data_IF_222427625845
#
_entry.id   IF_222427625845
#
_cell.length_a   1.000
_cell.length_b   1.000
_cell.length_c   1.000
_cell.angle_alpha   90.00
_cell.angle_beta   90.00
_cell.angle_gamma   90.00
#
_symmetry.space_group_name_H-M   'P 1'
#
loop_
_entity.id
_entity.type
_entity.pdbx_description
1 polymer ?
#
# COMPACT_ATOMS: atom_id res chain seq x y z
N UNK A 1 -5.72 15.07 15.69
CA UNK A 1 -3.78 14.43 16.06
C UNK A 1 -4.07 14.05 17.64
N UNK A 2 -4.11 15.21 18.81
CA UNK A 2 -4.15 14.91 20.00
C UNK A 2 -5.77 14.35 20.65
N UNK A 3 -6.67 14.23 19.53
CA UNK A 3 -8.19 13.40 20.28
C UNK A 3 -8.33 11.98 19.54
N UNK A 4 -7.39 11.88 18.42
CA UNK A 4 -7.27 10.46 17.81
C UNK A 4 -5.79 9.77 19.24
N UNK A 5 -5.21 10.28 19.60
CA UNK A 5 -4.13 9.73 20.31
C UNK A 5 -4.86 9.37 21.91
N UNK A 6 -5.52 10.52 22.57
CA UNK A 6 -6.61 9.94 23.79
C UNK A 6 -7.62 8.76 23.22
N UNK A 7 -8.12 8.89 22.25
CA UNK A 7 -9.54 8.11 21.76
C UNK A 7 -8.73 6.67 21.76
N UNK A 8 -7.44 6.72 21.19
CA UNK A 8 -6.87 5.36 21.11
C UNK A 8 -6.09 4.92 22.39
N UNK A 9 -5.95 5.84 23.38
CA UNK A 9 -5.37 5.43 24.75
C UNK A 9 -6.73 4.96 25.11
N UNK A 10 -7.92 5.40 25.35
CA UNK A 10 -8.92 4.72 25.70
C UNK A 10 -9.59 3.40 25.35
N UNK A 11 -9.49 3.14 24.02
CA UNK A 11 -9.67 2.41 23.45
C UNK A 11 -8.69 1.06 24.21
N UNK A 12 -7.41 1.26 24.34
CA UNK A 12 -6.18 0.43 25.00
C UNK A 12 -6.89 0.20 26.69
N UNK A 13 -7.48 0.96 27.03
CA UNK A 13 -7.67 1.01 28.34
C UNK A 13 -9.34 -0.04 28.69
N UNK A 14 -10.10 0.25 27.19
CA UNK A 14 -11.28 -0.56 27.36
C UNK A 14 -11.01 -2.28 27.29
N UNK A 15 -9.81 -2.57 26.27
CA UNK A 15 -9.05 -3.98 26.17
C UNK A 15 -8.82 -4.48 27.28
N UNK A 16 -7.50 -3.93 28.04
CA UNK A 16 -7.05 -4.02 29.28
C UNK A 16 -7.91 -4.39 30.10
N UNK A 17 -9.47 -3.76 30.65
CA UNK A 17 -9.77 -4.09 31.09
C UNK A 17 -11.40 -4.95 31.35
N UNK A 18 -11.55 -5.19 29.41
CA UNK A 18 -12.57 -6.39 29.88
C UNK A 18 -11.82 -7.54 29.23
N UNK A 19 -10.31 -8.00 28.47
CA UNK A 19 -9.71 -8.75 28.33
C UNK A 19 -8.73 -8.91 29.03
N UNK A 20 -7.86 -9.04 30.34
CA UNK A 20 -7.01 -8.68 30.54
C UNK A 20 -5.08 -9.63 29.63
N UNK A 21 -6.04 -11.42 29.24
CA UNK A 21 -5.18 -12.15 28.71
C UNK A 21 -5.35 -12.02 27.52
N UNK A 22 -6.03 -11.28 26.51
CA UNK A 22 -5.59 -11.07 25.53
C UNK A 22 -4.53 -9.81 25.29
N UNK A 23 -4.98 -8.58 26.22
CA UNK A 23 -3.90 -7.53 26.16
C UNK A 23 -2.87 -7.84 26.54
N UNK A 24 -2.65 -8.79 27.13
CA UNK A 24 -1.12 -9.94 27.44
C UNK A 24 -0.48 -9.95 26.51
N UNK A 25 -1.14 -10.94 25.79
CA UNK A 25 -1.06 -11.23 24.02
C UNK A 25 -0.72 -10.77 22.86
N UNK A 26 -1.53 -9.18 23.31
CA UNK A 26 -1.12 -8.03 21.95
C UNK A 26 0.27 -7.83 22.67
N UNK A 27 0.73 -7.62 23.37
CA UNK A 27 1.56 -6.98 24.09
C UNK A 27 2.81 -8.11 23.74
N UNK A 28 2.63 -9.00 23.96
CA UNK A 28 3.79 -10.10 23.52
C UNK A 28 4.49 -9.99 21.77
N UNK A 29 4.02 -9.46 20.96
CA UNK A 29 4.03 -8.97 19.85
C UNK A 29 4.31 -7.32 18.96
N UNK A 30 4.73 -6.63 20.42
CA UNK A 30 4.62 -5.64 20.28
C UNK A 30 6.15 -4.68 18.69
N UNK A 31 7.03 -5.90 19.25
CA UNK A 31 8.27 -5.40 18.25
C UNK A 31 8.19 -6.33 17.29
N UNK A 32 9.78 -6.04 16.41
CA UNK A 32 9.83 -6.95 15.22
C UNK A 32 10.21 -8.16 15.76
N UNK A 33 11.54 -7.73 16.77
CA UNK A 33 11.81 -9.29 17.54
C UNK A 33 11.07 -9.92 18.17
N UNK A 34 9.70 -9.13 19.03
CA UNK A 34 8.83 -9.67 19.95
C UNK A 34 7.99 -10.60 19.12
N UNK A 35 7.83 -10.62 17.83
CA UNK A 35 7.34 -11.32 16.73
C UNK A 35 7.83 -12.41 16.02
N UNK A 36 9.31 -12.06 15.81
CA UNK A 36 10.46 -13.25 15.27
C UNK A 36 10.63 -14.26 16.79
N UNK A 37 10.46 -14.22 17.60
CA UNK A 37 10.63 -14.51 18.65
C UNK A 37 9.27 -15.65 18.96
N UNK A 38 8.42 -15.14 18.90
CA UNK A 38 6.83 -15.57 19.11
C UNK A 38 6.76 -16.61 17.91
N UNK A 39 6.92 -16.69 16.78
CA UNK A 39 7.29 -17.30 15.87
C UNK A 39 8.62 -18.82 15.68
N UNK A 40 9.38 -18.27 15.98
CA UNK A 40 10.54 -19.61 16.58
C UNK A 40 9.48 -20.47 17.58
N UNK A 41 9.29 -20.28 18.55
CA UNK A 41 8.33 -21.08 19.58
C UNK A 41 7.51 -21.57 19.41
N UNK A 42 6.73 -21.06 19.05
CA UNK A 42 5.33 -21.42 18.09
C UNK A 42 5.28 -22.29 16.83
N UNK A 43 5.45 -23.77 16.74
CA UNK A 43 5.41 -24.34 15.48
C UNK A 43 3.82 -23.60 14.67
N UNK A 44 2.96 -23.55 15.58
CA UNK A 44 1.51 -23.67 14.74
C UNK A 44 0.91 -22.04 15.42
N UNK A 45 0.51 -21.14 15.02
CA UNK A 45 -0.18 -19.93 15.73
C UNK A 45 -1.23 -19.57 14.57
N UNK A 46 -2.31 -18.62 15.70
CA UNK A 46 -3.03 -18.19 14.95
C UNK A 46 -2.68 -16.84 14.20
N UNK A 47 -2.95 -16.64 12.84
CA UNK A 47 -3.05 -15.34 12.28
C UNK A 47 -4.67 -14.15 12.08
N UNK A 48 -4.88 -13.25 12.73
CA UNK A 48 -6.02 -12.78 12.52
C UNK A 48 -5.69 -11.62 11.48
N UNK A 49 -6.48 -11.49 10.63
CA UNK A 49 -7.15 -10.70 9.28
C UNK A 49 -8.00 -9.66 9.74
N UNK A 50 -7.96 -9.15 8.92
CA UNK A 50 -8.95 -7.62 9.15
C UNK A 50 -9.27 -7.40 7.62
N UNK A 51 -10.13 -7.65 7.15
CA UNK A 51 -11.15 -7.79 5.63
C UNK A 51 -12.27 -7.15 5.02
N UNK A 52 -12.79 -6.09 4.80
CA UNK A 52 -13.89 -5.87 4.49
C UNK A 52 -14.82 -5.74 5.49
N UNK A 53 -14.42 -5.42 6.67
CA UNK A 53 -15.51 -5.29 7.81
C UNK A 53 -15.32 -6.25 8.69
N UNK A 54 -14.54 -7.70 8.57
CA UNK A 54 -14.34 -9.08 9.15
C UNK A 54 -13.25 -9.39 10.02
N UNK A 55 -12.95 -9.97 10.46
CA UNK A 55 -12.08 -10.97 10.83
C UNK A 55 -11.90 -11.85 10.68
N UNK A 56 -10.95 -11.97 9.74
CA UNK A 56 -10.66 -13.85 9.31
C UNK A 56 -9.33 -14.62 10.33
N UNK A 57 -9.98 -15.52 11.50
CA UNK A 57 -9.17 -16.10 11.93
C UNK A 57 -8.39 -17.30 11.07
N UNK A 58 -7.01 -17.59 11.14
CA UNK A 58 -6.42 -18.33 10.33
C UNK A 58 -5.34 -19.03 11.56
N UNK A 59 -4.90 -20.29 11.34
CA UNK A 59 -4.21 -21.59 11.70
C UNK A 59 -3.36 -21.58 10.82
N UNK A 60 -1.92 -21.08 11.21
CA UNK A 60 -1.06 -20.94 10.34
C UNK A 60 0.46 -21.39 10.69
N UNK A 61 0.94 -22.07 10.33
CA UNK A 61 2.69 -22.31 10.51
C UNK A 61 3.43 -21.50 9.63
N UNK A 62 4.75 -21.36 10.44
CA UNK A 62 5.79 -20.48 9.57
C UNK A 62 6.93 -21.29 8.67
N UNK A 63 7.15 -21.33 7.43
CA UNK A 63 7.62 -22.29 6.38
C UNK A 63 8.89 -21.99 5.67
N UNK A 64 8.67 -20.22 5.88
CA UNK A 64 10.34 -19.46 5.61
C UNK A 64 10.19 -18.17 5.60
N UNK A 65 11.31 -17.25 5.27
CA UNK A 65 11.24 -16.07 5.28
C UNK A 65 11.41 -15.71 3.95
N UNK A 66 10.55 -14.52 3.18
CA UNK A 66 11.23 -13.63 1.78
C UNK A 66 12.30 -13.72 1.64
N UNK A 67 12.92 -14.22 0.49
CA UNK A 67 14.61 -13.84 0.56
C UNK A 67 15.02 -12.54 0.45
N UNK A 68 13.96 -11.54 -0.16
CA UNK A 68 14.56 -10.58 -0.62
C UNK A 68 14.15 -9.34 0.42
N UNK A 69 12.92 -9.68 1.21
CA UNK A 69 12.24 -8.21 2.28
C UNK A 69 12.51 -9.54 3.54
N UNK A 70 12.47 -10.55 3.78
CA UNK A 70 12.76 -10.83 5.25
C UNK A 70 11.36 -11.56 6.06
N UNK A 71 10.28 -11.18 5.24
CA UNK A 71 9.00 -11.10 6.06
C UNK A 71 8.73 -12.55 6.12
N UNK A 72 8.48 -13.21 7.23
CA UNK A 72 8.19 -14.90 7.38
C UNK A 72 6.75 -15.21 6.57
N UNK A 73 6.65 -16.30 5.88
CA UNK A 73 5.78 -16.75 4.71
C UNK A 73 5.09 -17.63 5.52
N UNK A 74 4.14 -17.92 5.90
CA UNK A 74 2.92 -18.96 6.70
C UNK A 74 2.14 -19.90 5.47
N UNK A 75 1.65 -20.66 6.25
CA UNK A 75 1.08 -21.85 5.18
C UNK A 75 -0.31 -21.70 5.91
N UNK A 76 -1.20 -21.35 5.41
CA UNK A 76 -2.64 -21.54 6.10
C UNK A 76 -3.30 -23.01 6.07
N UNK A 77 -3.11 -23.02 7.44
CA UNK A 77 -3.87 -25.08 7.66
C UNK A 77 -4.87 -25.48 7.31
N UNK A 78 -5.77 -24.47 7.34
CA UNK A 78 -7.05 -24.77 6.93
C UNK A 78 -7.07 -25.83 5.50
N UNK A 79 -6.04 -25.35 4.67
CA UNK A 79 -5.82 -26.07 3.33
C UNK A 79 -5.10 -27.39 3.32
N UNK A 80 -5.63 -28.16 2.19
CA UNK A 80 -4.50 -29.35 2.11
C UNK A 80 -3.75 -29.39 1.59
N UNK A 81 -2.26 -29.74 2.34
CA UNK A 81 -0.90 -29.56 1.91
C UNK A 81 -1.03 -30.75 0.53
N UNK A 82 -1.63 -31.83 0.74
CA UNK A 82 -1.13 -33.09 0.22
C UNK A 82 -0.86 -32.58 -1.47
N UNK A 83 -1.89 -32.27 -2.29
CA UNK A 83 -2.01 -31.87 -3.64
C UNK A 83 -1.12 -30.65 -4.28
N UNK A 84 -0.78 -29.68 -2.82
CA UNK A 84 0.20 -28.92 -3.15
C UNK A 84 1.69 -29.11 -3.46
N UNK A 85 2.13 -30.33 -2.43
CA UNK A 85 3.62 -30.59 -2.28
C UNK A 85 4.20 -31.20 -3.51
N UNK A 86 2.69 -31.65 -3.95
CA UNK A 86 3.46 -32.64 -5.36
C UNK A 86 3.22 -31.71 -6.56
N UNK A 87 3.03 -30.11 -6.68
CA UNK A 87 3.21 -29.81 -7.74
C UNK A 87 4.51 -29.93 -8.31
N UNK A 88 4.66 -29.41 -9.89
CA UNK A 88 5.66 -28.68 -10.54
C UNK A 88 5.62 -27.81 -10.06
N UNK A 89 7.22 -26.96 -10.22
CA UNK A 89 7.58 -25.54 -10.11
C UNK A 89 6.81 -24.61 -10.83
N UNK A 90 6.61 -24.76 -12.15
CA UNK A 90 5.38 -24.22 -12.97
C UNK A 90 4.03 -23.91 -12.50
N UNK A 91 3.13 -25.06 -12.25
CA UNK A 91 2.39 -25.30 -11.58
C UNK A 91 2.03 -24.51 -9.98
N UNK A 92 2.94 -24.67 -9.09
CA UNK A 92 3.13 -24.08 -8.47
C UNK A 92 3.06 -22.86 -7.96
N UNK A 93 3.94 -21.82 -9.50
CA UNK A 93 3.97 -20.51 -9.28
C UNK A 93 3.00 -19.94 -10.06
N UNK A 94 1.61 -20.85 -10.73
CA UNK A 94 0.32 -20.39 -11.04
C UNK A 94 -0.55 -20.42 -9.77
N UNK A 95 -0.30 -21.56 -8.84
CA UNK A 95 -0.90 -21.87 -7.86
C UNK A 95 -1.13 -20.77 -6.45
N UNK A 96 0.39 -20.07 -6.55
CA UNK A 96 0.61 -19.05 -5.75
C UNK A 96 -0.22 -18.39 -5.81
N UNK A 97 -0.82 -17.70 -6.93
CA UNK A 97 -1.60 -16.03 -7.31
C UNK A 97 -3.31 -16.61 -6.89
N UNK A 98 -3.32 -18.10 -7.32
CA UNK A 98 -4.95 -18.39 -6.91
C UNK A 98 -5.65 -18.56 -5.81
N UNK A 99 -6.45 -17.77 -5.76
CA UNK A 99 -7.84 -18.09 -4.61
C UNK A 99 -8.25 -19.47 -4.03
N UNK A 100 -8.45 -20.08 -2.98
CA UNK A 100 -7.79 -19.64 -1.70
C UNK A 100 -6.38 -19.31 -1.76
N UNK A 101 -5.56 -18.17 -1.39
CA UNK A 101 -4.19 -18.45 -1.10
C UNK A 101 -4.38 -19.42 0.47
N UNK A 102 -3.27 -19.99 0.07
CA UNK A 102 -2.21 -21.11 0.65
C UNK A 102 -1.16 -20.53 1.39
N UNK A 103 -1.12 -19.25 0.85
CA UNK A 103 0.24 -18.53 1.69
C UNK A 103 0.26 -17.60 1.89
N UNK A 104 0.28 -16.87 3.05
CA UNK A 104 0.24 -15.71 3.80
C UNK A 104 1.63 -15.27 4.33
N UNK A 105 1.82 -14.15 3.34
CA UNK A 105 3.06 -13.02 4.37
C UNK A 105 2.63 -12.00 5.30
N UNK A 106 3.23 -12.62 6.66
CA UNK A 106 3.16 -11.77 8.08
C UNK A 106 4.14 -10.95 8.22
N UNK A 107 3.70 -9.56 7.97
CA UNK A 107 4.20 -7.94 8.01
C UNK A 107 5.13 -8.20 9.57
N UNK A 108 5.90 -8.89 9.93
CA UNK A 108 6.45 -8.86 11.05
C UNK A 108 6.62 -7.30 12.26
N UNK A 109 6.92 -6.47 11.20
CA UNK A 109 6.98 -5.12 11.44
C UNK A 109 5.86 -3.98 11.51
N UNK A 110 4.55 -4.40 11.51
CA UNK A 110 3.30 -3.92 11.49
C UNK A 110 2.49 -4.34 12.65
N UNK A 111 2.83 -4.84 13.30
CA UNK A 111 2.32 -5.41 14.90
C UNK A 111 1.36 -6.41 14.61
N UNK A 112 1.35 -7.61 13.94
CA UNK A 112 0.81 -8.17 13.45
C UNK A 112 -0.09 -9.02 14.25
N UNK A 113 -1.89 -9.20 14.32
CA UNK A 113 -2.66 -9.90 15.14
C UNK A 113 -2.55 -11.32 15.67
N UNK A 114 -1.42 -11.85 16.38
CA UNK A 114 -1.49 -13.08 16.27
C UNK A 114 -1.25 -13.60 17.53
N UNK A 115 -1.88 -15.02 17.59
CA UNK A 115 -1.98 -15.58 19.16
C UNK A 115 -1.11 -16.98 19.06
N UNK A 116 -0.95 -17.84 20.19
CA UNK A 116 -1.42 -19.13 20.38
C UNK A 116 -2.44 -19.91 19.15
N UNK A 117 -1.76 -21.26 18.99
CA UNK A 117 -2.60 -22.32 18.41
C UNK A 117 -3.98 -22.26 19.26
N UNK A 118 -3.84 -22.61 20.48
CA UNK A 118 -4.93 -22.85 21.97
C UNK A 118 -6.51 -21.46 21.38
N UNK A 119 -5.62 -19.91 20.78
CA UNK A 119 -7.02 -19.25 20.71
C UNK A 119 -7.66 -19.87 19.58
N UNK A 120 -6.78 -20.09 18.38
CA UNK A 120 -8.09 -20.52 17.35
C UNK A 120 -8.56 -21.74 17.78
N UNK A 121 -8.18 -22.78 18.33
CA UNK A 121 -8.59 -23.88 18.82
C UNK A 121 -10.20 -23.47 19.63
N UNK A 122 -10.21 -22.63 20.53
CA UNK A 122 -11.36 -22.26 21.46
C UNK A 122 -11.74 -21.76 20.63
N UNK A 123 -12.12 -20.30 19.68
CA UNK A 123 -12.64 -19.82 18.86
C UNK A 123 -13.85 -20.64 18.06
N UNK A 124 -12.78 -21.68 17.50
CA UNK A 124 -13.74 -22.74 16.42
C UNK A 124 -14.28 -23.35 17.05
N UNK A 125 -13.94 -23.89 18.46
CA UNK A 125 -14.52 -25.33 18.86
C UNK A 125 -13.94 -26.58 18.24
N UNK A 126 -12.53 -26.32 17.97
CA UNK A 126 -12.17 -27.19 16.88
C UNK A 126 -11.25 -28.82 17.90
N UNK A 127 -12.12 -29.49 17.19
CA UNK A 127 -12.06 -31.19 17.41
C UNK A 127 -10.69 -31.74 18.03
N UNK A 128 -10.55 -32.69 18.74
CA UNK A 128 -9.33 -33.53 18.92
C UNK A 128 -8.52 -34.11 17.67
N UNK A 129 -9.29 -34.59 16.99
CA UNK A 129 -9.29 -34.87 15.87
C UNK A 129 -8.74 -33.91 14.58
N UNK A 130 -9.61 -32.91 14.40
CA UNK A 130 -9.01 -31.73 13.92
C UNK A 130 -7.74 -31.06 14.45
N UNK A 131 -7.21 -30.94 15.51
CA UNK A 131 -6.05 -30.57 15.88
C UNK A 131 -4.99 -31.48 15.63
N UNK A 132 -4.86 -32.47 15.70
CA UNK A 132 -4.12 -34.25 14.98
C UNK A 132 -3.91 -33.89 13.51
N UNK A 133 -5.02 -33.33 12.66
CA UNK A 133 -5.07 -32.84 11.57
C UNK A 133 -4.30 -32.08 11.31
N UNK A 134 -4.25 -30.82 11.81
CA UNK A 134 -3.30 -29.26 11.39
C UNK A 134 -2.03 -29.50 12.03
N UNK A 135 -1.82 -30.89 13.20
CA UNK A 135 -0.42 -30.81 13.43
C UNK A 135 0.63 -32.10 12.23
N UNK A 136 -0.08 -32.74 11.86
CA UNK A 136 -0.09 -33.91 10.66
C UNK A 136 0.14 -32.42 9.67
N UNK A 137 -0.29 -31.69 9.59
CA UNK A 137 -0.14 -30.80 7.81
C UNK A 137 0.95 -29.70 7.98
N UNK A 138 1.10 -29.44 9.24
CA UNK A 138 2.58 -28.72 9.64
C UNK A 138 3.89 -29.36 9.65
N UNK A 139 3.26 -30.60 9.58
CA UNK A 139 4.59 -31.41 10.23
C UNK A 139 5.45 -31.96 8.36
N UNK A 140 4.10 -32.25 8.13
CA UNK A 140 4.31 -32.31 6.47
C UNK A 140 4.67 -31.62 5.75
N UNK A 141 4.31 -30.06 5.37
CA UNK A 141 5.08 -29.08 5.28
C UNK A 141 6.07 -28.66 5.65
N UNK A 142 6.94 -28.70 6.88
CA UNK A 142 7.72 -28.05 7.56
C UNK A 142 8.93 -29.19 7.02
N UNK A 143 8.45 -30.39 7.11
CA UNK A 143 9.87 -31.75 6.62
C UNK A 143 9.98 -31.23 5.22
N UNK A 144 9.02 -30.95 4.30
CA UNK A 144 9.73 -30.85 2.48
C UNK A 144 10.28 -29.56 2.24
N UNK A 145 11.83 -29.96 2.73
CA UNK A 145 12.77 -29.12 2.66
C UNK A 145 12.91 -28.78 1.24
N UNK A 146 12.13 -29.66 -0.12
CA UNK A 146 12.10 -29.26 -1.57
C UNK A 146 11.02 -28.33 -1.75
N UNK A 147 10.13 -28.31 -1.19
CA UNK A 147 8.79 -27.66 -1.38
C UNK A 147 9.17 -26.27 -0.71
N UNK A 148 10.00 -25.96 0.29
CA UNK A 148 10.26 -24.97 0.87
C UNK A 148 11.49 -24.15 0.02
N UNK A 149 12.21 -24.69 -0.36
CA UNK A 149 13.39 -23.59 -1.68
C UNK A 149 12.63 -23.74 -2.60
N UNK A 150 11.48 -24.28 -3.03
CA UNK A 150 10.59 -23.85 -4.82
C UNK A 150 9.97 -22.45 -3.82
N UNK A 151 9.13 -23.03 -2.85
CA UNK A 151 8.50 -21.38 -2.44
C UNK A 151 10.04 -19.88 -2.58
N UNK A 152 10.76 -20.12 -1.77
CA UNK A 152 11.78 -19.24 -1.70
C UNK A 152 12.05 -18.48 -3.51
N UNK A 153 12.39 -19.82 -3.96
CA UNK A 153 12.81 -19.71 -5.66
C UNK A 153 12.03 -19.06 -6.34
N UNK A 154 10.47 -19.53 -5.79
CA UNK A 154 9.38 -18.24 -6.29
C UNK A 154 9.11 -16.64 -6.39
N UNK A 155 9.59 -16.85 -5.26
CA UNK A 155 9.13 -15.23 -4.44
C UNK A 155 10.63 -14.59 -4.71
N UNK A 156 11.87 -15.11 -4.83
CA UNK A 156 12.54 -14.71 -5.56
C UNK A 156 12.91 -13.93 -6.50
N UNK A 157 12.11 -15.14 -7.73
CA UNK A 157 11.82 -14.54 -8.83
C UNK A 157 10.76 -13.54 -9.48
N UNK A 158 9.34 -14.00 -8.60
CA UNK A 158 8.77 -12.83 -8.19
C UNK A 158 9.30 -11.07 -8.39
N UNK A 159 9.64 -11.15 -6.95
CA UNK A 159 10.81 -10.00 -6.60
C UNK A 159 11.66 -9.12 -8.19
N UNK A 160 12.47 -9.91 -8.92
CA UNK A 160 13.27 -9.12 -9.43
C UNK A 160 12.48 -9.11 -10.73
N UNK A 161 11.33 -9.53 -11.16
CA UNK A 161 10.76 -9.80 -12.07
C UNK A 161 9.48 -8.09 -11.94
N UNK A 162 9.55 -8.26 -10.89
CA UNK A 162 8.67 -6.32 -10.50
C UNK A 162 10.30 -5.45 -10.43
N UNK A 163 11.49 -5.90 -9.56
CA UNK A 163 12.42 -5.01 -9.81
C UNK A 163 12.81 -4.64 -11.52
N UNK A 164 12.65 -5.52 -12.28
CA UNK A 164 12.78 -5.24 -13.98
C UNK A 164 11.81 -4.93 -14.60
N UNK A 165 10.23 -4.75 -14.23
CA UNK A 165 9.44 -3.84 -14.58
C UNK A 165 9.25 -3.14 -14.18
N UNK A 166 9.99 -2.00 -12.95
CA UNK A 166 9.99 -0.67 -12.69
C UNK A 166 10.91 -0.09 -13.83
N UNK A 167 9.78 1.09 -14.81
CA UNK A 167 10.66 1.75 -15.51
C UNK A 167 11.75 2.39 -15.58
N UNK A 168 13.03 2.22 -16.19
CA UNK A 168 14.13 2.92 -16.09
C UNK A 168 14.15 4.31 -16.65
N UNK A 169 13.23 4.40 -17.78
CA UNK A 169 13.44 6.02 -18.50
C UNK A 169 11.92 6.46 -18.61
N UNK A 170 11.76 7.43 -18.01
CA UNK A 170 10.15 8.45 -18.40
C UNK A 170 9.04 8.22 -17.49
N UNK A 171 9.24 8.12 -16.33
CA UNK A 171 8.49 7.91 -15.06
C UNK A 171 8.68 9.80 -14.91
N UNK A 172 7.12 10.03 -14.73
CA UNK A 172 6.82 11.11 -14.01
C UNK A 172 7.25 11.32 -13.30
N UNK A 173 7.94 12.95 -12.92
CA UNK A 173 8.45 13.13 -10.97
C UNK A 173 7.59 12.56 -10.12
N UNK A 174 6.22 12.95 -10.47
CA UNK A 174 5.41 12.31 -9.18
C UNK A 174 4.93 10.89 -8.81
N UNK A 175 5.35 9.85 -9.80
CA UNK A 175 5.50 8.50 -10.01
C UNK A 175 7.14 7.96 -9.45
N UNK A 176 7.56 8.90 -9.87
CA UNK A 176 8.87 8.00 -8.87
C UNK A 176 9.83 8.67 -7.51
N UNK A 177 8.37 9.27 -6.87
CA UNK A 177 8.95 10.00 -5.52
C UNK A 177 9.18 8.94 -4.56
N UNK A 178 8.86 7.77 -4.83
CA UNK A 178 9.49 6.34 -4.04
C UNK A 178 10.28 5.63 -4.63
N UNK A 179 10.60 5.89 -5.92
CA UNK A 179 11.64 5.41 -6.37
C UNK A 179 12.86 5.65 -6.34
N UNK A 180 13.14 6.78 -6.13
CA UNK A 180 14.51 7.34 -6.29
C UNK A 180 15.34 7.54 -5.05
N UNK A 181 14.79 6.68 -3.85
CA UNK A 181 15.49 6.91 -2.61
C UNK A 181 15.02 8.06 -1.62
N UNK A 182 15.88 8.22 -0.96
CA UNK A 182 15.63 9.04 0.32
C UNK A 182 16.85 10.32 -0.17
N UNK A 183 16.72 11.66 0.28
CA UNK A 183 16.94 12.81 -0.21
C UNK A 183 18.43 12.81 0.48
N UNK A 184 19.29 13.48 0.26
CA UNK A 184 20.87 13.64 0.82
C UNK A 184 20.72 14.29 1.88
N UNK A 185 21.59 14.75 2.79
CA UNK A 185 21.53 15.61 3.47
C UNK A 185 21.14 17.13 3.30
N UNK A 186 22.16 17.24 1.72
CA UNK A 186 22.17 18.30 1.47
C UNK A 186 21.23 18.90 0.71
N UNK A 187 20.26 17.47 0.21
CA UNK A 187 18.72 18.51 -0.26
C UNK A 187 17.45 18.28 0.79
N UNK A 188 17.87 17.85 1.84
CA UNK A 188 17.28 18.12 2.77
C UNK A 188 17.49 19.83 3.74
N UNK A 189 18.21 20.07 3.91
CA UNK A 189 19.10 21.07 4.24
C UNK A 189 18.22 22.75 3.02
N UNK A 190 18.62 21.88 2.10
CA UNK A 190 18.13 22.99 0.90
C UNK A 190 16.48 22.68 1.28
N UNK A 191 15.84 21.79 1.62
CA UNK A 191 13.82 21.81 2.00
C UNK A 191 13.97 22.56 2.80
N UNK A 192 14.74 22.84 4.00
CA UNK A 192 14.23 23.93 4.88
C UNK A 192 14.35 24.96 4.52
N UNK A 193 15.69 25.84 3.97
CA UNK A 193 15.80 26.38 3.29
C UNK A 193 14.49 27.27 2.25
N UNK A 194 14.18 25.77 1.51
CA UNK A 194 13.28 26.10 0.39
C UNK A 194 11.84 26.63 1.51
N UNK A 195 11.64 25.81 2.45
CA UNK A 195 10.34 26.43 2.99
C UNK A 195 10.43 27.89 3.86
N UNK A 196 11.21 28.26 4.72
CA UNK A 196 11.60 29.30 4.96
C UNK A 196 11.70 30.55 4.36
N UNK A 197 12.36 30.53 3.02
CA UNK A 197 12.49 31.71 1.95
C UNK A 197 11.00 31.96 0.95
N UNK A 198 11.73 33.41 1.31
CA UNK A 198 10.31 34.64 0.05
C UNK A 198 10.30 33.70 -1.03
N UNK A 199 9.01 33.89 -1.88
CA UNK A 199 8.79 33.36 -3.39
C UNK A 199 9.38 33.34 -4.29
N UNK A 200 10.02 34.63 -4.25
CA UNK A 200 11.09 35.48 -4.85
C UNK A 200 12.81 34.43 -5.06
N UNK A 201 13.16 34.09 -3.95
CA UNK A 201 13.91 33.18 -3.56
C UNK A 201 13.85 31.34 -3.60
N UNK A 202 12.75 30.74 -3.35
CA UNK A 202 12.60 29.54 -3.72
C UNK A 202 13.13 29.17 -5.36
N UNK A 203 12.72 29.73 -6.32
CA UNK A 203 13.41 29.54 -7.62
C UNK A 203 14.88 28.90 -7.21
N UNK A 204 15.56 29.72 -7.21
CA UNK A 204 16.59 30.40 -7.19
C UNK A 204 17.38 29.22 -6.53
N UNK A 205 16.63 28.62 -5.36
CA UNK A 205 16.83 27.30 -4.30
C UNK A 205 16.53 26.15 -4.81
N UNK A 206 15.25 26.15 -5.65
CA UNK A 206 15.16 24.89 -5.98
C UNK A 206 15.82 24.35 -7.37
N UNK A 207 16.49 25.29 -7.66
CA UNK A 207 17.83 25.05 -9.00
C UNK A 207 19.26 24.09 -8.31
N UNK A 208 19.14 24.42 -6.70
CA UNK A 208 20.79 24.00 -5.95
C UNK A 208 20.27 22.42 -5.53
N UNK A 209 19.01 21.77 -5.70
CA UNK A 209 18.93 20.69 -5.54
C UNK A 209 19.61 19.73 -6.53
N UNK A 210 20.49 18.30 -5.64
CA UNK A 210 21.06 17.85 -6.41
C UNK A 210 20.10 16.59 -6.86
N UNK A 211 19.28 15.99 -6.62
CA UNK A 211 17.88 15.28 -7.01
C UNK A 211 16.95 16.08 -7.96
N UNK A 212 16.72 15.80 -9.33
CA UNK A 212 15.95 16.78 -9.90
C UNK A 212 14.35 16.25 -10.37
N UNK A 213 13.97 15.63 -8.93
CA UNK A 213 12.57 15.31 -8.81
C UNK A 213 13.06 16.32 -7.46
N UNK A 214 13.84 16.80 -6.72
CA UNK A 214 13.26 17.81 -5.75
C UNK A 214 13.57 19.03 -6.10
N UNK A 215 14.14 19.58 -7.41
CA UNK A 215 14.18 20.64 -8.42
C UNK A 215 12.89 20.95 -9.08
N UNK A 216 12.21 19.54 -9.33
CA UNK A 216 10.94 19.73 -10.56
C UNK A 216 9.86 20.14 -9.36
N UNK A 217 10.15 19.58 -8.17
CA UNK A 217 8.74 19.59 -6.96
C UNK A 217 8.96 21.32 -6.29
N UNK A 218 9.91 21.47 -6.18
CA UNK A 218 10.00 22.95 -6.10
C UNK A 218 9.82 23.45 -6.48
N UNK A 219 9.84 23.61 -8.15
CA UNK A 219 9.84 24.50 -9.42
C UNK A 219 7.84 24.27 -9.42
N UNK A 220 7.52 23.21 -9.03
CA UNK A 220 5.96 23.24 -9.07
C UNK A 220 5.15 23.33 -8.18
N UNK A 221 5.72 23.88 -7.10
CA UNK A 221 5.26 24.36 -5.49
C UNK A 221 5.49 25.90 -6.19
N UNK A 222 6.14 26.24 -6.52
CA UNK A 222 5.84 27.86 -7.04
C UNK A 222 4.94 28.31 -8.49
N UNK A 223 4.87 26.99 -9.20
CA UNK A 223 3.94 27.10 -10.59
C UNK A 223 2.46 27.52 -9.50
N UNK A 224 2.09 25.99 -8.76
CA UNK A 224 0.94 26.42 -8.08
C UNK A 224 0.47 27.58 -7.34
N UNK A 225 1.65 28.11 -6.34
CA UNK A 225 1.50 29.01 -5.35
C UNK A 225 1.67 30.35 -5.54
N UNK A 226 2.72 30.45 -6.66
CA UNK A 226 3.00 32.07 -6.97
C UNK A 226 3.93 32.08 -8.34
N UNK A 227 2.88 31.82 -9.24
CA UNK A 227 3.39 31.64 -10.62
C UNK A 227 4.09 33.09 -10.82
N UNK A 228 3.86 34.23 -10.45
CA UNK A 228 4.43 35.28 -10.95
C UNK A 228 6.29 35.00 -10.53
N UNK A 229 7.05 34.26 -9.81
CA UNK A 229 7.54 34.35 -9.29
C UNK A 229 9.17 32.96 -10.18
N UNK A 230 7.96 32.30 -11.37
CA UNK A 230 9.03 31.75 -12.29
C UNK A 230 9.27 32.60 -13.68
N UNK A 231 10.02 32.19 -13.80
CA UNK A 231 10.85 32.62 -15.78
C UNK A 231 9.33 32.09 -16.18
N UNK A 232 8.93 32.81 -17.67
CA UNK A 232 7.77 32.66 -18.24
C UNK A 232 8.44 30.98 -19.25
N UNK A 233 9.23 30.59 -19.73
CA UNK A 233 9.76 29.70 -20.21
C UNK A 233 9.38 28.40 -19.19
N UNK A 234 9.63 28.42 -18.30
CA UNK A 234 9.36 27.53 -17.02
C UNK A 234 7.87 27.26 -16.86
N UNK A 235 7.36 28.33 -16.76
CA UNK A 235 5.82 28.63 -16.51
C UNK A 235 5.42 27.83 -17.89
N UNK A 236 5.82 28.38 -18.60
CA UNK A 236 4.98 27.71 -20.10
C UNK A 236 5.14 26.06 -20.33
N UNK A 237 6.47 25.80 -19.76
CA UNK A 237 6.60 24.12 -20.48
C UNK A 237 5.51 23.35 -18.95
N UNK A 238 5.78 23.76 -17.56
CA UNK A 238 5.03 23.01 -16.69
C UNK A 238 3.45 23.33 -17.19
N UNK A 239 3.04 24.39 -17.59
CA UNK A 239 1.54 24.58 -17.64
C UNK A 239 1.19 23.91 -19.19
N UNK A 240 2.11 23.78 -19.96
CA UNK A 240 2.04 23.11 -21.39
C UNK A 240 2.32 21.12 -20.77
N UNK A 241 3.07 21.40 -19.75
CA UNK A 241 2.86 19.31 -19.65
C UNK A 241 2.23 18.75 -19.10
N UNK A 242 0.96 20.24 -17.99
CA UNK A 242 -0.25 19.79 -17.03
C UNK A 242 -1.54 19.69 -18.34
N UNK A 243 -1.40 20.48 -18.99
CA UNK A 243 -2.50 21.18 -20.38
C UNK A 243 -2.08 19.10 -20.83
N UNK A 244 -1.55 19.20 -21.49
CA UNK A 244 -1.44 17.46 -22.08
C UNK A 244 -1.86 16.71 -21.07
N UNK A 245 -1.49 16.36 -20.09
CA UNK A 245 -1.20 15.37 -18.88
C UNK A 245 -3.12 15.33 -18.72
N UNK A 246 -3.88 16.65 -18.51
CA UNK A 246 -5.31 16.53 -17.91
C UNK A 246 -5.99 16.06 -19.03
N UNK A 247 -5.49 16.44 -20.00
CA UNK A 247 -6.31 16.75 -21.21
C UNK A 247 -6.69 15.65 -22.23
N UNK A 248 -5.59 14.85 -21.95
CA UNK A 248 -5.36 13.28 -22.80
C UNK A 248 -6.79 12.62 -22.71
N UNK A 249 -6.92 11.47 -23.70
CA UNK A 249 -7.96 10.65 -24.26
C UNK A 249 -7.49 9.10 -23.91
N UNK A 250 -6.00 9.43 -24.16
CA UNK A 250 -5.52 8.23 -23.60
C UNK A 250 -5.95 7.15 -22.14
N UNK A 251 -6.07 6.37 -22.16
CA UNK A 251 -5.40 5.10 -21.23
C UNK A 251 -4.92 5.29 -20.22
N UNK A 252 -4.66 6.49 -19.33
CA UNK A 252 -3.73 6.85 -18.23
C UNK A 252 -4.18 6.02 -16.82
N UNK A 253 -3.04 6.06 -16.02
CA UNK A 253 -3.80 5.23 -14.58
C UNK A 253 -3.59 7.21 -14.21
N UNK A 254 -3.70 8.09 -14.18
CA UNK A 254 -4.03 9.51 -13.71
C UNK A 254 -5.41 9.41 -14.16
N UNK A 255 -6.35 10.49 -13.06
CA UNK A 255 -7.83 11.18 -13.77
C UNK A 255 -7.59 12.50 -14.96
N UNK A 256 -8.40 12.49 -15.82
CA UNK A 256 -8.05 12.86 -17.10
C UNK A 256 -9.51 13.66 -16.79
N UNK A 257 -9.71 15.15 -17.56
CA UNK A 257 -10.64 16.23 -17.93
C UNK A 257 -11.89 14.89 -18.38
N UNK A 258 -11.46 14.45 -20.08
CA UNK A 258 -12.27 13.59 -20.60
C UNK A 258 -13.18 12.30 -19.59
N UNK A 259 -12.13 11.81 -18.68
CA UNK A 259 -12.98 10.88 -17.52
C UNK A 259 -13.36 11.90 -16.72
N UNK A 260 -13.50 12.89 -16.32
CA UNK A 260 -14.14 13.13 -15.33
C UNK A 260 -15.50 13.72 -16.20
N UNK A 261 -16.22 14.49 -17.21
CA UNK A 261 -17.34 14.27 -17.92
C UNK A 261 -17.85 13.51 -17.79
N UNK A 262 -17.05 12.00 -18.02
CA UNK A 262 -18.14 10.80 -18.59
C UNK A 262 -18.25 10.23 -17.15
N UNK A 263 -17.46 11.16 -15.82
CA UNK A 263 -18.24 10.13 -14.86
C UNK A 263 -19.48 11.57 -13.67
N UNK A 264 -19.18 12.48 -14.15
CA UNK A 264 -20.18 13.54 -14.10
C UNK A 264 -21.42 13.23 -14.71
N UNK A 265 -21.65 13.02 -16.23
CA UNK A 265 -22.74 12.54 -16.51
C UNK A 265 -22.77 11.16 -15.95
N UNK A 266 -22.52 9.74 -15.47
CA UNK A 266 -23.06 8.79 -14.86
C UNK A 266 -23.27 9.47 -13.41
N UNK A 267 -22.84 10.09 -13.16
CA UNK A 267 -23.80 10.49 -11.44
C UNK A 267 -24.59 11.55 -11.62
N UNK A 268 -24.84 12.44 -12.72
CA UNK A 268 -25.64 13.20 -12.92
C UNK A 268 -26.90 11.97 -13.18
N UNK A 269 -27.09 11.22 -14.05
CA UNK A 269 -27.43 10.58 -14.20
C UNK A 269 -28.34 9.43 -13.09
N UNK A 270 -27.25 8.83 -12.13
CA UNK A 270 -27.66 8.30 -11.33
C UNK A 270 -28.79 9.47 -9.93
N UNK A 271 -28.34 10.44 -9.53
CA UNK A 271 -28.74 11.02 -8.70
C UNK A 271 -30.04 11.41 -9.04
N UNK A 272 -30.20 11.61 -10.18
CA UNK A 272 -31.69 11.91 -11.28
C UNK A 272 -32.29 11.10 -10.76
N UNK A 273 -32.07 10.04 -11.23
CA UNK A 273 -32.93 8.84 -10.53
C UNK A 273 -33.54 8.40 -9.00
N UNK A 274 -32.23 8.49 -8.25
CA UNK A 274 -32.20 8.77 -6.61
C UNK A 274 -33.75 9.92 -6.42
N UNK A 275 -33.76 10.86 -7.14
CA UNK A 275 -34.33 12.62 -6.60
C UNK A 275 -33.14 13.01 -5.63
N UNK A 276 -32.11 12.71 -5.34
CA UNK A 276 -31.54 13.64 -4.64
C UNK A 276 -31.12 14.95 -5.34
N UNK A 277 -31.35 16.07 -4.91
CA UNK A 277 -31.27 17.01 -5.67
C UNK A 277 -30.01 18.22 -4.85
N UNK A 278 -29.39 17.58 -3.96
CA UNK A 278 -28.08 17.87 -2.49
C UNK A 278 -27.22 17.42 -3.49
N UNK A 279 -27.23 16.40 -3.97
CA UNK A 279 -25.91 15.67 -4.57
C UNK A 279 -26.07 15.97 -5.74
N UNK A 280 -27.45 16.00 -6.76
CA UNK A 280 -27.07 16.89 -7.89
C UNK A 280 -26.52 18.10 -8.29
N UNK A 281 -26.35 18.90 -7.29
CA UNK A 281 -26.32 20.45 -7.10
C UNK A 281 -24.44 20.41 -6.70
N UNK A 282 -23.98 19.27 -5.89
CA UNK A 282 -22.60 19.11 -5.51
C UNK A 282 -22.30 18.65 -7.15
N UNK A 283 -22.81 17.57 -7.91
CA UNK A 283 -22.21 17.54 -8.83
C UNK A 283 -22.49 18.57 -10.12
N UNK A 284 -22.93 19.48 -9.95
CA UNK A 284 -22.75 20.69 -10.96
C UNK A 284 -21.61 21.80 -10.33
N UNK A 285 -22.07 21.96 -9.57
CA UNK A 285 -20.49 22.64 -8.88
C UNK A 285 -19.12 21.88 -9.27
N UNK A 286 -18.74 20.71 -9.24
CA UNK A 286 -17.68 20.06 -9.74
C UNK A 286 -17.40 20.06 -11.04
N UNK A 287 -18.75 19.85 -11.95
CA UNK A 287 -18.79 20.01 -13.32
C UNK A 287 -18.22 21.87 -13.78
N UNK A 288 -19.04 23.08 -12.97
CA UNK A 288 -18.32 24.63 -13.32
C UNK A 288 -16.76 24.58 -12.82
N UNK A 289 -16.37 23.63 -12.29
CA UNK A 289 -14.87 23.54 -11.41
C UNK A 289 -14.31 22.91 -12.88
N UNK A 290 -14.67 21.74 -13.39
CA UNK A 290 -14.10 21.16 -14.28
C UNK A 290 -13.95 21.92 -15.52
N UNK A 291 -14.99 22.54 -15.66
CA UNK A 291 -15.31 23.60 -17.04
C UNK A 291 -14.49 24.40 -16.90
N UNK A 292 -14.05 25.32 -15.78
CA UNK A 292 -13.02 26.42 -15.35
C UNK A 292 -11.52 25.81 -15.69
N UNK A 293 -10.88 24.47 -15.12
CA UNK A 293 -10.11 24.04 -14.94
C UNK A 293 -9.55 23.54 -16.84
N UNK A 294 -10.53 23.23 -17.70
CA UNK A 294 -10.56 22.77 -18.86
C UNK A 294 -10.15 24.27 -19.91
N UNK A 295 -10.71 25.29 -19.65
CA UNK A 295 -10.45 26.62 -20.02
C UNK A 295 -9.23 27.24 -19.90
N UNK A 296 -8.91 27.08 -18.67
CA UNK A 296 -7.41 27.37 -18.05
C UNK A 296 -6.61 26.73 -19.11
N UNK A 297 -6.45 25.62 -19.17
CA UNK A 297 -5.37 24.71 -19.81
C UNK A 297 -5.87 24.36 -21.56
N UNK A 298 -6.89 24.49 -21.78
CA UNK A 298 -7.20 24.69 -23.36
C UNK A 298 -6.50 26.11 -24.22
N UNK A 299 -6.21 26.98 -23.04
CA UNK A 299 -6.30 28.48 -23.50
C UNK A 299 -4.83 28.42 -24.06
N UNK A 300 -3.89 27.48 -23.45
CA UNK A 300 -2.55 27.38 -24.19
C UNK A 300 -2.50 27.19 -26.09
N UNK A 301 -2.97 28.29 -26.45
CA UNK A 301 -2.99 28.40 -27.90
C UNK A 301 -1.94 29.98 -27.85
N UNK A 302 -0.61 29.86 -27.30
CA UNK A 302 0.47 30.51 -27.59
C UNK A 302 0.02 31.80 -27.50
N UNK A 303 0.77 32.51 -26.46
CA UNK A 303 0.94 33.60 -26.54
C UNK A 303 3.24 33.53 -26.79
#
# INVERSE_FOLDING_TARGET
AMGDVLATIDLAKIVKKNDYDMWKQILLTCSKKDVDNFINLNENFSLNEFSFGKIKTSLVTNICNHPNYNYPQCYDLSIDPEPILSLSYQDLKKRMKEKPKFLKTLGHNKHPSIFSNNYFFEINNISKTEKDLFENRSSKIRSNKEFIERIKLILDEEYHDKENLKPQNDILAEESLYFGGFPSNKDKNLMEEFHLSSWKDKYIISERFEDKRYEYFGKKIIYEEAPENLPTEVFNKFHKQIGEQIMTLDDVPWFTIPKAYKQIDDLRNKYSIEKNNERLQFVEEINIYIQKMEKVYSATKFL
#
